data_IF_679447418643
#
_entry.id   IF_679447418643
#
_cell.length_a   1.000
_cell.length_b   1.000
_cell.length_c   1.000
_cell.angle_alpha   90.00
_cell.angle_beta   90.00
_cell.angle_gamma   90.00
#
_symmetry.space_group_name_H-M   'P 1'
#
loop_
_entity.id
_entity.type
_entity.pdbx_description
1 polymer ?
#
# COMPACT_ATOMS: atom_id res chain seq x y z
N UNK A 1 -15.86 -1.38 -45.64
CA UNK A 1 -15.39 -2.25 -44.41
C UNK A 1 -14.50 -1.44 -43.69
N UNK A 2 -14.65 -1.08 -42.16
CA UNK A 2 -14.68 -0.02 -41.66
C UNK A 2 -13.17 0.05 -41.62
N UNK A 3 -12.46 1.22 -41.94
CA UNK A 3 -11.14 1.35 -42.37
C UNK A 3 -10.43 1.20 -40.82
N UNK A 4 -9.83 -0.09 -40.59
CA UNK A 4 -9.45 -0.12 -39.25
C UNK A 4 -8.18 0.45 -38.99
N UNK A 5 -8.57 1.69 -37.93
CA UNK A 5 -7.27 2.44 -38.12
C UNK A 5 -6.10 2.15 -37.13
N UNK A 6 -4.85 2.27 -37.60
CA UNK A 6 -3.81 1.68 -37.41
C UNK A 6 -3.73 1.51 -35.76
N UNK A 7 -3.98 0.90 -35.03
CA UNK A 7 -3.73 0.14 -33.78
C UNK A 7 -2.15 0.39 -33.51
N UNK A 8 -1.18 0.03 -32.33
CA UNK A 8 0.33 -0.27 -32.09
C UNK A 8 0.67 -1.04 -32.93
N UNK A 9 0.01 -2.29 -32.60
CA UNK A 9 0.21 -3.44 -33.37
C UNK A 9 -0.80 -3.79 -34.50
N UNK A 10 -0.35 -4.29 -35.57
CA UNK A 10 -1.15 -4.47 -36.85
C UNK A 10 -2.10 -6.10 -36.53
N UNK A 11 -2.90 -6.12 -37.27
CA UNK A 11 -3.87 -7.44 -37.14
C UNK A 11 -2.92 -8.64 -37.44
N UNK A 12 -1.87 -8.69 -37.97
CA UNK A 12 -1.29 -9.52 -38.44
C UNK A 12 -0.13 -9.79 -37.18
N UNK A 13 0.14 -9.06 -36.67
CA UNK A 13 0.99 -8.70 -35.86
C UNK A 13 0.72 -9.46 -34.47
N UNK A 14 -0.71 -8.80 -33.86
CA UNK A 14 -1.27 -9.55 -32.80
C UNK A 14 -1.94 -10.78 -32.66
N UNK A 15 -2.23 -11.72 -33.94
CA UNK A 15 -2.34 -12.66 -33.95
C UNK A 15 -0.90 -13.21 -33.87
N UNK A 16 0.14 -13.35 -34.42
CA UNK A 16 1.40 -14.09 -34.39
C UNK A 16 1.96 -13.38 -32.65
N UNK A 17 1.74 -12.60 -32.10
CA UNK A 17 1.92 -12.95 -30.35
C UNK A 17 1.00 -13.57 -29.77
N UNK A 18 0.05 -13.72 -30.21
CA UNK A 18 -1.13 -14.44 -29.19
C UNK A 18 -0.65 -15.83 -29.77
N UNK A 19 -0.19 -16.53 -30.83
CA UNK A 19 0.47 -17.54 -31.51
C UNK A 19 1.78 -17.87 -31.59
N UNK A 20 2.38 -17.39 -30.32
CA UNK A 20 3.98 -17.52 -30.10
C UNK A 20 4.68 -16.97 -31.23
N UNK A 21 4.16 -16.76 -32.70
CA UNK A 21 4.84 -17.23 -33.74
C UNK A 21 4.88 -18.36 -34.67
N UNK A 22 4.13 -19.20 -34.10
CA UNK A 22 3.69 -20.49 -34.92
C UNK A 22 3.81 -20.63 -35.84
N UNK A 23 4.81 -21.41 -36.66
CA UNK A 23 4.17 -21.28 -38.09
C UNK A 23 5.24 -20.54 -38.75
N UNK A 24 5.88 -19.72 -38.48
CA UNK A 24 6.47 -18.21 -38.72
C UNK A 24 8.42 -19.04 -38.90
N UNK A 25 8.33 -18.49 -40.21
CA UNK A 25 9.87 -18.80 -40.49
C UNK A 25 10.53 -17.68 -39.97
N UNK A 26 12.09 -18.23 -39.29
CA UNK A 26 12.83 -17.85 -38.69
C UNK A 26 13.01 -16.10 -38.85
N UNK A 27 13.43 -16.47 -40.04
CA UNK A 27 13.63 -14.60 -40.90
C UNK A 27 12.52 -13.62 -40.26
N UNK A 28 11.48 -14.57 -40.93
CA UNK A 28 10.26 -13.05 -40.55
C UNK A 28 9.67 -13.33 -39.28
N UNK A 29 9.90 -13.99 -38.25
CA UNK A 29 9.58 -13.91 -37.00
C UNK A 29 10.40 -12.94 -36.42
N UNK A 30 11.58 -12.75 -36.75
CA UNK A 30 13.19 -12.02 -36.00
C UNK A 30 12.50 -10.71 -36.57
N UNK A 31 12.40 -10.50 -37.67
CA UNK A 31 11.58 -8.95 -38.41
C UNK A 31 10.58 -8.44 -37.86
N UNK A 32 9.63 -9.48 -37.65
CA UNK A 32 8.07 -8.81 -36.91
C UNK A 32 8.50 -8.69 -35.69
N UNK A 33 8.81 -9.22 -34.88
CA UNK A 33 9.47 -8.98 -33.77
C UNK A 33 10.56 -7.66 -33.26
N UNK A 34 11.19 -7.32 -34.68
CA UNK A 34 11.73 -6.18 -33.98
C UNK A 34 10.97 -4.86 -34.40
N UNK A 35 10.55 -4.89 -35.51
CA UNK A 35 9.15 -4.00 -35.77
C UNK A 35 8.10 -4.14 -34.58
N UNK A 36 7.83 -5.13 -34.27
CA UNK A 36 7.10 -4.82 -32.24
C UNK A 36 7.78 -4.02 -31.53
N UNK A 37 8.77 -4.28 -31.61
CA UNK A 37 9.77 -3.52 -30.40
C UNK A 37 9.42 -2.12 -30.72
N UNK A 38 9.94 -1.46 -32.10
CA UNK A 38 10.10 -0.14 -32.33
C UNK A 38 8.58 0.43 -32.09
N UNK A 39 7.31 -0.46 -32.56
CA UNK A 39 6.19 0.62 -32.49
C UNK A 39 5.56 0.40 -30.63
N UNK A 40 6.31 -0.53 -29.91
CA UNK A 40 6.17 -0.33 -28.35
C UNK A 40 6.91 0.78 -27.78
N UNK A 41 7.95 0.69 -28.08
CA UNK A 41 9.14 1.87 -28.18
C UNK A 41 8.57 3.29 -28.62
N UNK A 42 7.82 3.54 -29.96
CA UNK A 42 7.54 4.93 -30.25
C UNK A 42 6.15 5.33 -29.34
N UNK A 43 5.02 4.13 -29.50
CA UNK A 43 4.21 4.11 -28.51
C UNK A 43 3.96 4.76 -27.13
N UNK A 44 5.20 4.34 -26.13
CA UNK A 44 5.65 5.09 -25.13
C UNK A 44 5.90 6.50 -25.40
N UNK A 45 7.03 6.95 -26.72
CA UNK A 45 7.02 8.13 -26.90
C UNK A 45 5.90 9.48 -27.03
N UNK A 46 4.78 8.68 -27.87
CA UNK A 46 3.43 9.49 -28.10
C UNK A 46 2.89 9.83 -26.86
N UNK A 47 2.76 9.36 -25.60
CA UNK A 47 2.06 9.82 -24.25
C UNK A 47 3.23 11.21 -23.89
N UNK A 48 3.59 11.63 -24.52
CA UNK A 48 4.45 13.08 -24.33
C UNK A 48 3.58 13.85 -25.11
N UNK A 49 2.89 14.05 -25.80
CA UNK A 49 2.02 14.60 -26.72
C UNK A 49 0.48 13.91 -25.99
N UNK A 50 0.22 12.55 -25.84
CA UNK A 50 -1.14 12.66 -24.96
C UNK A 50 -1.36 13.00 -23.69
N UNK A 51 -0.80 13.29 -23.23
CA UNK A 51 -0.25 14.07 -21.80
C UNK A 51 -1.13 15.43 -21.22
N UNK A 52 -1.13 16.04 -22.73
CA UNK A 52 -1.73 17.63 -22.64
C UNK A 52 -2.65 17.03 -24.06
N UNK A 53 -3.46 16.28 -24.49
CA UNK A 53 -4.57 15.72 -25.20
C UNK A 53 -5.62 16.30 -24.53
N UNK A 54 -6.79 17.24 -25.06
CA UNK A 54 -7.64 17.83 -24.26
C UNK A 54 -8.86 16.59 -24.17
N UNK A 55 -9.35 17.18 -22.85
CA UNK A 55 -10.09 15.47 -22.32
C UNK A 55 -11.40 15.66 -23.22
N UNK A 56 -12.22 16.67 -24.10
CA UNK A 56 -13.43 16.32 -24.83
C UNK A 56 -12.93 15.49 -25.91
N UNK A 57 -11.61 15.31 -26.12
CA UNK A 57 -11.30 14.16 -27.52
C UNK A 57 -10.63 13.04 -26.62
N UNK A 58 -10.38 12.96 -25.74
CA UNK A 58 -10.91 11.18 -24.87
C UNK A 58 -12.29 10.77 -24.42
N UNK A 59 -12.60 11.70 -24.24
CA UNK A 59 -14.29 11.65 -24.31
C UNK A 59 -14.75 11.12 -25.50
N UNK A 60 -14.23 11.93 -26.90
CA UNK A 60 -15.13 11.38 -28.22
C UNK A 60 -14.29 10.42 -28.66
N UNK A 61 -12.94 9.66 -28.00
CA UNK A 61 -12.54 8.88 -28.31
C UNK A 61 -12.64 7.43 -28.15
N UNK A 62 -13.55 7.59 -26.98
CA UNK A 62 -13.77 6.00 -26.30
C UNK A 62 -16.00 6.22 -25.79
N UNK A 63 -16.33 7.23 -26.66
CA UNK A 63 -18.06 7.21 -26.16
C UNK A 63 -18.57 6.25 -26.81
N UNK A 64 -18.24 5.39 -27.17
CA UNK A 64 -19.06 4.71 -28.01
C UNK A 64 -18.62 3.33 -26.80
N UNK A 65 -17.71 3.38 -25.94
CA UNK A 65 -17.12 1.94 -25.40
C UNK A 65 -17.76 1.71 -23.87
N UNK A 66 -18.43 0.65 -23.38
CA UNK A 66 -18.43 0.52 -22.25
C UNK A 66 -17.40 0.71 -21.35
N UNK A 67 -17.93 1.51 -20.02
CA UNK A 67 -16.99 1.33 -18.99
C UNK A 67 -16.53 0.23 -18.39
N UNK A 68 -16.90 -0.77 -18.71
CA UNK A 68 -16.68 -2.29 -18.16
C UNK A 68 -15.37 -2.75 -18.99
N UNK A 69 -15.32 -2.67 -20.35
CA UNK A 69 -14.66 -3.08 -21.05
C UNK A 69 -13.06 -1.51 -21.19
N UNK A 70 -13.95 -0.45 -20.91
CA UNK A 70 -12.71 0.50 -21.01
C UNK A 70 -11.42 0.45 -19.38
N UNK A 71 -11.96 -0.20 -18.32
CA UNK A 71 -11.33 -0.62 -17.26
C UNK A 71 -10.87 -1.95 -17.35
N UNK A 72 -11.16 -2.72 -18.33
CA UNK A 72 -10.40 -3.88 -18.31
C UNK A 72 -9.09 -3.64 -19.19
N UNK A 73 -9.15 -2.63 -20.10
CA UNK A 73 -8.31 -1.77 -21.04
C UNK A 73 -7.80 -1.65 -20.30
N UNK A 74 -7.66 -0.33 -19.30
CA UNK A 74 -6.90 0.50 -18.74
C UNK A 74 -5.57 -0.42 -17.51
N UNK A 75 -6.36 -1.22 -17.15
CA UNK A 75 -5.87 -2.43 -16.08
C UNK A 75 -4.35 -3.48 -17.06
N UNK A 76 -4.57 -3.90 -18.42
CA UNK A 76 -3.83 -3.97 -19.04
C UNK A 76 -2.44 -3.12 -19.39
N UNK A 77 -2.78 -2.06 -20.03
CA UNK A 77 -1.99 -1.08 -20.25
C UNK A 77 -1.28 -0.59 -18.71
N UNK A 78 -1.92 -0.55 -17.96
CA UNK A 78 -0.98 -0.10 -16.34
C UNK A 78 -0.63 -1.45 -16.09
N UNK A 79 -0.34 -2.72 -16.09
CA UNK A 79 -0.05 -4.07 -16.04
C UNK A 79 1.50 -3.97 -16.84
N UNK A 80 1.12 -3.66 -18.44
CA UNK A 80 2.28 -3.20 -19.66
C UNK A 80 3.28 -2.32 -18.93
N UNK A 81 2.85 -0.88 -18.64
CA UNK A 81 3.62 0.01 -17.90
C UNK A 81 4.61 -0.29 -16.87
N UNK A 82 3.85 -1.26 -15.94
CA UNK A 82 4.67 -1.37 -14.42
C UNK A 82 5.93 -2.99 -14.96
N UNK A 83 5.20 -3.47 -15.82
CA UNK A 83 5.97 -4.61 -16.39
C UNK A 83 7.40 -4.11 -16.97
N UNK A 84 7.23 -3.20 -18.40
CA UNK A 84 8.24 -2.23 -18.48
C UNK A 84 9.48 -2.03 -17.45
N UNK A 85 8.42 -0.96 -16.35
CA UNK A 85 9.39 -0.20 -15.13
C UNK A 85 9.96 -1.39 -14.53
N UNK A 86 9.34 -2.38 -14.21
CA UNK A 86 10.29 -3.65 -13.69
C UNK A 86 11.44 -4.48 -14.37
N UNK A 87 11.29 -4.69 -15.44
CA UNK A 87 12.57 -5.20 -16.49
C UNK A 87 13.18 -4.15 -16.22
N UNK A 88 13.13 -2.80 -16.35
CA UNK A 88 14.61 -1.71 -16.47
C UNK A 88 14.87 -1.37 -15.32
N UNK A 89 14.40 -1.81 -14.67
CA UNK A 89 14.85 -1.75 -12.73
C UNK A 89 14.63 -0.38 -11.91
N UNK A 90 13.24 0.52 -12.85
CA UNK A 90 13.53 1.88 -12.52
C UNK A 90 12.46 2.00 -11.41
N UNK A 91 12.72 2.73 -10.37
CA UNK A 91 11.87 3.28 -9.27
C UNK A 91 10.27 3.40 -9.72
N UNK A 92 9.46 3.07 -8.74
CA UNK A 92 8.00 3.03 -9.08
C UNK A 92 8.14 4.46 -8.36
N UNK A 93 8.40 5.19 -7.33
CA UNK A 93 7.97 6.90 -6.77
C UNK A 93 9.24 7.45 -7.64
N UNK A 94 10.15 7.27 -8.44
CA UNK A 94 10.85 7.88 -9.13
C UNK A 94 9.73 7.98 -10.87
N UNK A 95 9.02 7.23 -11.02
CA UNK A 95 8.40 7.32 -12.02
C UNK A 95 6.99 8.63 -11.19
N UNK A 96 6.18 8.02 -10.26
CA UNK A 96 5.63 8.75 -9.85
C UNK A 96 6.21 10.12 -9.85
N UNK A 97 7.24 10.41 -9.28
CA UNK A 97 7.75 11.82 -8.93
C UNK A 97 7.68 12.60 -10.25
N UNK A 98 8.08 11.98 -11.68
CA UNK A 98 8.53 12.15 -13.00
C UNK A 98 7.08 12.81 -13.48
N UNK A 99 6.38 11.95 -12.79
CA UNK A 99 4.51 12.23 -13.39
C UNK A 99 3.94 13.26 -12.66
N UNK A 100 4.54 13.23 -11.54
CA UNK A 100 3.76 14.86 -10.31
C UNK A 100 4.46 16.10 -11.50
N UNK A 101 5.99 16.09 -11.62
CA UNK A 101 6.39 17.11 -12.14
C UNK A 101 5.83 17.74 -13.40
N UNK A 102 6.21 16.48 -14.00
CA UNK A 102 4.74 16.68 -15.54
C UNK A 102 3.72 17.48 -15.67
N UNK A 103 3.10 16.72 -14.67
CA UNK A 103 1.43 17.43 -14.31
C UNK A 103 1.61 19.15 -13.42
N UNK A 104 3.00 19.33 -12.71
CA UNK A 104 2.71 21.00 -12.28
C UNK A 104 3.17 22.05 -14.09
N UNK A 105 3.87 21.21 -14.53
CA UNK A 105 4.07 22.05 -15.76
C UNK A 105 3.62 21.93 -16.79
N UNK A 106 2.37 21.23 -16.96
CA UNK A 106 1.40 21.62 -17.94
C UNK A 106 0.22 22.40 -17.36
N UNK A 107 -0.19 23.57 -18.29
CA UNK A 107 -1.13 24.29 -18.54
C UNK A 107 -2.62 23.73 -18.50
N UNK A 108 -2.82 24.23 -16.68
CA UNK A 108 -4.60 23.46 -16.05
C UNK A 108 -5.09 24.20 -17.33
N UNK A 109 -5.21 24.54 -18.34
CA UNK A 109 -6.05 25.38 -19.43
C UNK A 109 -6.32 24.51 -20.46
N UNK A 110 -5.44 23.12 -20.44
CA UNK A 110 -5.44 22.03 -21.60
C UNK A 110 -6.10 20.98 -21.00
N UNK A 111 -6.16 20.53 -19.57
CA UNK A 111 -6.03 19.15 -19.92
C UNK A 111 -6.84 19.59 -17.91
N UNK A 112 -8.20 19.51 -17.69
CA UNK A 112 -8.55 19.78 -16.20
C UNK A 112 -8.88 18.64 -15.57
N UNK A 113 -8.75 17.23 -16.25
CA UNK A 113 -9.08 15.91 -15.66
C UNK A 113 -7.29 15.93 -15.03
N UNK A 114 -6.05 16.55 -15.37
CA UNK A 114 -4.92 16.05 -14.91
C UNK A 114 -5.00 16.22 -13.29
N UNK A 115 -5.88 17.64 -13.06
CA UNK A 115 -5.35 18.27 -12.17
C UNK A 115 -6.13 17.33 -11.00
N UNK A 116 -7.33 16.43 -11.63
CA UNK A 116 -7.63 15.61 -10.69
C UNK A 116 -6.93 13.95 -10.35
N UNK A 117 -5.80 13.66 -11.26
CA UNK A 117 -5.02 12.48 -10.95
C UNK A 117 -4.04 13.03 -9.83
N UNK A 118 -4.78 11.77 -8.92
CA UNK A 118 -3.97 11.70 -8.04
C UNK A 118 -2.30 10.77 -7.62
N UNK A 119 -1.45 10.83 -8.05
CA UNK A 119 -0.68 10.52 -7.98
C UNK A 119 0.39 10.61 -6.62
N UNK A 120 0.67 8.93 -6.36
CA UNK A 120 1.30 9.33 -4.78
C UNK A 120 2.47 8.31 -5.16
N UNK A 121 3.58 8.71 -3.86
CA UNK A 121 4.11 7.87 -3.70
C UNK A 121 4.06 7.03 -2.33
N UNK A 122 5.29 6.37 -2.20
CA UNK A 122 5.00 5.14 -0.95
C UNK A 122 5.57 6.21 0.43
N UNK A 123 6.32 7.38 0.23
CA UNK A 123 7.00 7.66 1.12
C UNK A 123 5.34 9.08 1.58
N UNK A 124 5.11 9.21 0.41
CA UNK A 124 3.85 10.02 0.47
C UNK A 124 2.62 9.59 0.89
N UNK A 125 2.10 7.92 1.00
CA UNK A 125 0.95 7.52 1.53
C UNK A 125 1.69 7.12 3.17
N UNK A 126 3.01 6.78 3.31
CA UNK A 126 3.33 6.75 4.46
C UNK A 126 2.89 8.01 5.59
N UNK A 127 3.57 8.44 5.09
CA UNK A 127 3.72 10.22 5.93
C UNK A 127 2.30 10.20 6.41
N UNK A 128 1.29 10.33 4.86
CA UNK A 128 0.35 10.39 5.39
C UNK A 128 -0.69 9.40 6.16
N UNK A 129 -0.39 8.31 6.27
CA UNK A 129 -0.72 7.00 7.13
C UNK A 129 -0.09 7.83 8.48
N UNK A 130 1.10 7.71 8.87
CA UNK A 130 1.70 8.39 9.99
C UNK A 130 1.12 10.21 10.78
N UNK A 131 0.51 10.72 9.85
CA UNK A 131 -0.16 11.81 10.43
C UNK A 131 -1.71 11.33 10.81
N UNK A 132 -2.17 10.76 9.72
CA UNK A 132 -3.93 10.17 10.13
C UNK A 132 -3.92 9.44 11.36
N UNK A 133 -3.28 7.87 11.10
CA UNK A 133 -2.98 7.51 12.20
C UNK A 133 -2.55 8.33 13.69
N UNK A 134 -1.37 8.81 13.54
CA UNK A 134 -1.29 9.79 14.91
C UNK A 134 -2.13 10.84 15.39
N UNK A 135 -3.24 11.11 14.77
CA UNK A 135 -4.57 11.91 15.14
C UNK A 135 -5.46 10.63 16.20
N UNK A 136 -5.54 9.77 15.09
CA UNK A 136 -6.49 8.40 15.61
C UNK A 136 -5.80 7.80 17.07
N UNK A 137 -4.55 7.62 16.78
CA UNK A 137 -3.47 6.69 17.77
C UNK A 137 -2.76 8.02 18.88
N UNK A 138 -3.47 8.86 19.07
CA UNK A 138 -3.31 9.68 20.38
C UNK A 138 -3.65 8.64 21.79
N UNK A 139 -2.51 8.58 22.26
CA UNK A 139 -2.64 8.04 23.49
C UNK A 139 -4.05 8.33 24.50
N UNK A 140 -4.50 7.10 24.63
CA UNK A 140 -6.19 7.27 24.93
C UNK A 140 -5.71 7.68 26.46
N UNK A 141 -6.31 8.23 27.26
CA UNK A 141 -6.43 8.19 28.78
C UNK A 141 -6.34 6.86 29.16
N UNK A 142 -6.84 6.02 29.22
CA UNK A 142 -6.43 4.58 29.69
C UNK A 142 -5.11 4.45 29.40
N UNK A 143 -4.55 4.43 28.39
CA UNK A 143 -2.86 3.89 27.69
C UNK A 143 -1.81 4.79 28.34
N UNK A 144 -2.24 6.11 28.83
CA UNK A 144 -1.43 6.91 29.77
C UNK A 144 -1.90 6.00 31.34
N UNK A 145 -2.68 6.22 31.66
CA UNK A 145 -3.02 5.54 32.72
C UNK A 145 -2.37 4.08 33.07
N UNK A 146 -2.64 3.35 32.32
CA UNK A 146 -1.98 2.25 32.37
C UNK A 146 -0.09 1.99 32.33
N UNK A 147 0.42 2.83 31.39
CA UNK A 147 1.43 3.22 31.17
C UNK A 147 2.34 4.07 32.55
N UNK A 148 1.62 4.58 33.28
CA UNK A 148 1.97 5.14 34.61
C UNK A 148 1.80 4.28 35.54
N UNK A 149 0.81 3.37 35.48
CA UNK A 149 0.61 1.96 36.63
C UNK A 149 1.52 1.51 36.54
N UNK A 150 2.01 1.08 35.22
CA UNK A 150 2.98 0.22 34.90
C UNK A 150 3.98 0.41 35.65
N UNK A 151 5.00 2.05 34.92
CA UNK A 151 5.93 2.47 35.63
C UNK A 151 6.26 2.66 37.27
N UNK A 152 5.16 2.74 37.67
CA UNK A 152 4.77 3.31 39.18
C UNK A 152 5.08 1.82 39.90
N UNK A 153 4.45 0.78 39.46
CA UNK A 153 4.58 -0.44 39.52
C UNK A 153 5.61 -1.01 39.97
N UNK A 154 6.45 -1.15 38.45
CA UNK A 154 7.93 -1.27 38.46
C UNK A 154 8.97 -0.76 39.47
N UNK A 155 8.67 0.30 39.62
CA UNK A 155 9.34 1.72 40.63
C UNK A 155 9.38 0.90 42.10
N UNK A 156 8.20 0.53 42.24
CA UNK A 156 7.71 0.29 43.58
C UNK A 156 8.46 -1.12 43.69
N UNK A 157 8.55 -2.00 42.86
CA UNK A 157 9.15 -3.67 42.56
C UNK A 157 10.34 -3.12 43.25
N UNK A 158 10.75 -2.38 42.42
CA UNK A 158 12.53 -1.86 42.47
C UNK A 158 12.99 -1.79 43.98
N UNK A 159 12.05 -0.73 44.48
CA UNK A 159 12.55 -0.35 45.72
C UNK A 159 12.32 -1.33 46.64
N UNK A 160 10.90 -1.76 46.55
CA UNK A 160 11.11 -3.22 47.61
C UNK A 160 11.88 -4.77 47.71
N UNK A 161 13.03 -4.48 46.01
CA UNK A 161 13.73 -5.77 45.82
C UNK A 161 15.09 -5.23 46.32
N UNK A 162 14.87 -3.86 46.38
CA UNK A 162 16.15 -3.23 47.09
C UNK A 162 16.33 -3.02 48.21
N UNK A 163 14.85 -2.83 49.49
CA UNK A 163 14.82 -2.70 50.46
C UNK A 163 15.09 -4.45 51.11
N UNK A 164 14.42 -5.47 50.69
CA UNK A 164 14.52 -7.04 50.82
C UNK A 164 15.97 -7.27 51.16
N UNK A 165 16.91 -6.29 50.42
CA UNK A 165 18.07 -7.18 50.62
C UNK A 165 19.31 -6.11 51.50
N UNK A 166 18.25 -4.69 51.68
CA UNK A 166 19.52 -4.25 52.83
C UNK A 166 18.99 -3.85 54.08
N UNK A 167 17.12 -4.20 54.31
CA UNK A 167 16.41 -4.08 55.66
C UNK A 167 15.53 -5.29 55.69
N UNK A 168 15.67 -6.86 55.49
CA UNK A 168 14.80 -8.01 55.54
C UNK A 168 13.83 -7.83 56.04
N UNK A 169 14.03 -7.38 57.44
CA UNK A 169 12.83 -7.48 58.90
C UNK A 169 11.90 -6.30 58.43
N UNK A 170 12.53 -5.32 58.05
CA UNK A 170 11.37 -4.03 57.57
C UNK A 170 10.33 -4.74 56.58
N UNK A 171 10.84 -5.36 55.74
CA UNK A 171 10.21 -6.06 54.17
C UNK A 171 9.35 -7.31 54.93
N UNK A 172 9.36 -7.87 55.80
CA UNK A 172 8.29 -8.77 56.51
C UNK A 172 7.37 -8.08 57.13
N UNK A 173 8.03 -6.88 57.96
CA UNK A 173 7.09 -6.50 58.76
C UNK A 173 6.25 -5.06 58.14
N UNK A 174 6.13 -3.90 58.72
CA UNK A 174 5.66 -2.35 57.66
C UNK A 174 5.60 -2.20 56.39
N UNK A 175 7.21 -2.74 56.12
CA UNK A 175 7.32 -2.48 54.61
C UNK A 175 7.02 -3.36 53.74
N UNK A 176 5.97 -4.30 53.92
CA UNK A 176 5.36 -5.30 52.82
C UNK A 176 4.15 -4.59 52.52
N UNK A 177 3.85 -3.45 53.03
CA UNK A 177 2.53 -2.85 52.00
C UNK A 177 3.12 -2.46 50.99
N UNK A 178 4.39 -1.71 50.75
CA UNK A 178 4.70 -0.98 49.79
C UNK A 178 5.03 -1.83 48.59
N UNK A 179 5.27 -3.15 49.07
CA UNK A 179 5.21 -4.63 48.07
C UNK A 179 3.90 -4.47 47.22
N UNK A 180 2.80 -4.49 48.48
CA UNK A 180 1.08 -4.95 47.84
C UNK A 180 0.75 -3.82 47.19
N UNK A 181 1.00 -2.54 47.09
CA UNK A 181 0.88 -1.42 46.38
C UNK A 181 1.71 -1.85 45.10
N UNK A 182 2.41 -1.72 44.95
CA UNK A 182 3.47 -1.94 43.65
C UNK A 182 2.60 -3.12 43.04
N UNK A 183 2.39 -4.12 43.75
CA UNK A 183 1.51 -5.34 42.52
C UNK A 183 0.32 -4.73 42.06
N UNK A 184 -0.41 -4.11 43.26
CA UNK A 184 -1.85 -3.82 43.29
C UNK A 184 -1.87 -2.80 41.48
N UNK A 185 -0.86 -1.96 41.68
CA UNK A 185 -0.62 -1.11 40.40
C UNK A 185 -0.38 -1.69 39.20
N UNK A 186 0.41 -2.67 39.28
CA UNK A 186 1.06 -3.61 38.33
C UNK A 186 -0.37 -4.18 37.59
N UNK A 187 -1.25 -4.96 38.58
CA UNK A 187 -2.00 -5.81 37.97
C UNK A 187 -3.26 -4.76 37.77
N UNK A 188 -3.45 -3.52 38.02
CA UNK A 188 -3.81 -2.54 37.91
C UNK A 188 -3.88 -2.15 36.06
N UNK A 189 -2.37 -2.27 35.77
CA UNK A 189 -1.66 -1.35 34.66
C UNK A 189 -2.00 -2.81 33.54
N UNK A 190 -1.74 -4.08 34.01
CA UNK A 190 -1.77 -4.57 33.21
C UNK A 190 -3.32 -5.48 32.58
N UNK A 191 -4.12 -5.41 33.61
CA UNK A 191 -5.65 -5.41 33.39
C UNK A 191 -6.49 -4.70 32.50
N UNK A 192 -5.82 -3.79 32.03
CA UNK A 192 -6.23 -2.54 31.42
C UNK A 192 -5.36 -2.66 30.28
N UNK A 193 -4.12 -3.20 29.86
CA UNK A 193 -3.94 -3.22 28.95
C UNK A 193 -4.64 -5.11 27.73
N UNK A 194 -4.83 -5.61 29.00
CA UNK A 194 -5.63 -7.07 28.76
C UNK A 194 -6.87 -6.62 28.43
N UNK A 195 -7.47 -6.30 28.91
CA UNK A 195 -9.13 -5.79 28.41
C UNK A 195 -9.20 -5.10 26.99
N UNK A 196 -8.24 -4.24 26.68
CA UNK A 196 -7.93 -3.27 25.74
C UNK A 196 -6.99 -4.28 24.36
N UNK A 197 -5.86 -5.30 24.28
CA UNK A 197 -5.87 -6.50 23.84
C UNK A 197 -7.08 -7.17 23.75
N UNK A 198 -7.80 -7.92 24.31
CA UNK A 198 -9.36 -8.24 24.52
C UNK A 198 -10.32 -8.05 23.13
N UNK A 199 -10.45 -6.45 23.84
CA UNK A 199 -11.55 -5.65 22.38
C UNK A 199 -10.85 -4.97 20.95
N UNK A 200 -9.70 -4.71 21.25
CA UNK A 200 -9.40 -3.96 20.02
C UNK A 200 -8.28 -5.12 19.15
N UNK A 201 -8.29 -6.42 19.34
CA UNK A 201 -7.35 -7.53 18.60
C UNK A 201 -7.88 -8.70 18.49
N UNK A 202 -7.78 -9.37 19.92
CA UNK A 202 -8.61 -10.49 19.84
C UNK A 202 -10.34 -10.53 19.20
N UNK A 203 -11.07 -10.17 19.77
CA UNK A 203 -12.81 -10.00 19.78
C UNK A 203 -12.57 -9.80 17.83
N UNK A 204 -11.97 -9.00 17.43
CA UNK A 204 -12.33 -8.62 15.80
C UNK A 204 -11.38 -9.50 15.11
N UNK A 205 -10.02 -10.00 15.51
CA UNK A 205 -9.68 -11.24 15.05
C UNK A 205 -10.56 -11.96 15.38
N UNK A 206 -11.08 -12.83 16.37
CA UNK A 206 -12.20 -13.84 16.15
C UNK A 206 -13.75 -13.89 15.36
N UNK A 207 -13.84 -12.74 15.31
CA UNK A 207 -15.13 -12.28 14.48
C UNK A 207 -14.21 -12.20 13.10
N UNK A 208 -13.10 -12.73 12.85
CA UNK A 208 -12.71 -12.32 11.07
C UNK A 208 -12.52 -13.70 11.29
N UNK A 209 -11.76 -14.37 11.86
CA UNK A 209 -11.72 -16.29 11.86
C UNK A 209 -13.21 -17.02 12.02
N UNK A 210 -14.25 -16.15 12.22
CA UNK A 210 -15.42 -16.61 12.50
C UNK A 210 -16.35 -16.44 10.86
N UNK A 211 -15.84 -15.45 10.21
CA UNK A 211 -16.74 -14.68 9.08
C UNK A 211 -15.93 -15.45 7.89
N UNK A 212 -14.75 -15.86 7.90
CA UNK A 212 -13.74 -16.35 6.75
C UNK A 212 -12.62 -17.19 6.95
N UNK A 213 -12.87 -17.93 7.44
CA UNK A 213 -11.97 -19.31 8.30
C UNK A 213 -10.64 -19.32 6.95
N UNK A 214 -10.76 -19.69 5.91
CA UNK A 214 -9.63 -20.19 5.00
C UNK A 214 -9.07 -18.48 4.50
N UNK A 215 -9.65 -17.52 4.43
CA UNK A 215 -8.51 -15.39 4.43
C UNK A 215 -7.94 -15.35 5.34
N UNK A 216 -8.38 -15.68 6.67
CA UNK A 216 -7.60 -15.80 7.88
C UNK A 216 -6.19 -16.49 8.17
N UNK A 217 -5.94 -17.79 7.43
CA UNK A 217 -4.98 -18.68 7.63
C UNK A 217 -4.04 -18.52 6.43
N UNK A 218 -4.45 -17.89 5.06
CA UNK A 218 -3.86 -17.48 3.83
C UNK A 218 -2.82 -15.91 4.66
N UNK A 219 -3.51 -15.23 5.15
CA UNK A 219 -2.70 -13.84 5.67
C UNK A 219 -1.55 -14.19 6.73
N UNK A 220 -1.96 -15.05 7.38
CA UNK A 220 -0.95 -15.88 8.21
C UNK A 220 0.89 -16.21 7.56
N UNK A 221 -0.06 -17.04 6.10
CA UNK A 221 0.85 -17.76 5.41
C UNK A 221 1.57 -17.10 5.06
N UNK A 222 1.11 -15.84 4.46
CA UNK A 222 1.55 -14.75 3.59
C UNK A 222 2.73 -13.77 4.18
N UNK A 223 2.98 -13.64 5.39
CA UNK A 223 3.64 -12.90 6.83
C UNK A 223 4.63 -13.79 7.09
N UNK A 224 4.84 -15.13 6.55
CA UNK A 224 6.24 -15.86 6.98
C UNK A 224 6.87 -16.05 5.08
#
# INVERSE_FOLDING_TARGET
MPDSVSSLLTRTQRERVRSEFDNVAPAKQRRDERKIRTRIEAGIDDFDLLVTYPDRQFELAFEDRPKSELRERLADAQLTIERIRTLHDIDRDAVVEAAQERQRSVNPDAAATLDEVRLRTHDGWRRRFESEFAAEYRPTWWKRLSDALLKLGVLFLLIVSLLAVVAPDFTNGPGSIVGIVGAVLLFGGLGIVAVRAIKYDLLPALRRLRADPSGALRAVWDQF
#
